data_IF_594193542919
#
_entry.id   IF_594193542919
#
_cell.length_a   1.000
_cell.length_b   1.000
_cell.length_c   1.000
_cell.angle_alpha   90.00
_cell.angle_beta   90.00
_cell.angle_gamma   90.00
#
_symmetry.space_group_name_H-M   'P 1'
#
loop_
_entity.id
_entity.type
_entity.pdbx_description
1 polymer ?
#
# COMPACT_ATOMS: atom_id res chain seq x y z
N UNK A 1 -55.61 12.69 8.60
CA UNK A 1 -56.17 11.26 9.34
C UNK A 1 -54.88 10.08 9.91
N UNK A 2 -54.66 9.83 10.92
CA UNK A 2 -55.08 8.84 12.16
C UNK A 2 -54.53 7.14 11.50
N UNK A 3 -53.96 6.47 11.87
CA UNK A 3 -54.07 5.76 13.24
C UNK A 3 -52.85 5.29 13.62
N UNK A 4 -51.90 5.00 14.72
CA UNK A 4 -52.72 4.39 15.69
C UNK A 4 -52.43 2.89 15.42
N UNK A 5 -51.84 1.81 16.10
CA UNK A 5 -51.73 1.17 17.73
C UNK A 5 -50.93 -0.20 17.48
N UNK A 6 -49.68 -0.65 18.17
CA UNK A 6 -49.95 -1.16 19.60
C UNK A 6 -49.23 -2.28 19.92
N UNK A 7 -47.78 -1.93 20.34
CA UNK A 7 -47.90 -3.00 21.30
C UNK A 7 -47.91 -4.33 21.94
N UNK A 8 -47.08 -5.25 22.32
CA UNK A 8 -47.50 -6.65 22.63
C UNK A 8 -46.08 -7.09 23.85
N UNK A 9 -45.74 -6.73 25.16
CA UNK A 9 -44.81 -6.89 25.66
C UNK A 9 -45.05 -8.43 26.72
N UNK A 10 -44.23 -9.27 26.27
CA UNK A 10 -44.50 -10.71 27.00
C UNK A 10 -43.29 -10.99 27.60
N UNK A 11 -43.49 -10.70 29.34
CA UNK A 11 -42.72 -10.93 30.01
C UNK A 11 -43.24 -12.68 30.69
N UNK A 12 -42.06 -13.86 30.46
CA UNK A 12 -42.42 -15.01 31.38
C UNK A 12 -41.04 -15.45 32.55
N UNK A 13 -42.23 -14.89 33.72
CA UNK A 13 -41.22 -15.59 34.70
C UNK A 13 -41.70 -17.19 34.84
N UNK A 14 -40.60 -18.00 35.31
CA UNK A 14 -40.74 -19.49 36.30
C UNK A 14 -39.84 -19.59 36.44
N UNK A 15 -39.03 -20.11 37.70
CA UNK A 15 -39.32 -20.53 38.64
C UNK A 15 -38.52 -21.44 39.58
N UNK A 16 -37.87 -20.57 40.77
CA UNK A 16 -37.59 -21.46 41.59
C UNK A 16 -37.53 -23.11 42.26
N UNK A 17 -36.85 -24.21 42.07
CA UNK A 17 -36.69 -25.32 42.70
C UNK A 17 -35.43 -25.52 43.34
N UNK A 18 -35.92 -25.24 44.83
CA UNK A 18 -34.94 -25.57 46.12
C UNK A 18 -35.38 -27.19 46.07
N UNK A 19 -34.07 -28.04 46.65
CA UNK A 19 -33.41 -28.81 47.19
C UNK A 19 -32.87 -29.12 47.69
N UNK A 20 -32.81 -29.02 49.43
CA UNK A 20 -31.74 -29.47 50.52
C UNK A 20 -31.16 -30.84 50.78
N UNK A 21 -30.00 -30.64 51.86
CA UNK A 21 -29.65 -31.97 52.68
C UNK A 21 -28.95 -33.03 51.71
N UNK A 22 -27.72 -33.63 51.91
CA UNK A 22 -27.32 -33.71 53.50
C UNK A 22 -25.63 -34.07 52.99
N UNK A 23 -24.90 -33.95 54.55
CA UNK A 23 -23.96 -33.41 54.42
C UNK A 23 -23.25 -35.07 55.61
N UNK A 24 -22.17 -35.88 55.01
CA UNK A 24 -21.60 -37.04 55.21
C UNK A 24 -20.41 -35.83 56.30
N UNK A 25 -20.41 -36.14 57.44
CA UNK A 25 -18.72 -36.59 58.82
C UNK A 25 -17.54 -36.59 57.60
N UNK A 26 -16.77 -35.43 58.89
CA UNK A 26 -15.62 -35.12 58.18
C UNK A 26 -14.67 -36.78 58.54
N UNK A 27 -13.87 -37.19 57.91
CA UNK A 27 -12.25 -37.93 58.65
C UNK A 27 -11.41 -37.05 58.73
N UNK A 28 -11.01 -37.49 60.01
CA UNK A 28 -9.18 -36.42 60.06
C UNK A 28 -8.59 -37.19 60.11
N UNK A 29 -7.98 -37.58 58.96
CA UNK A 29 -6.20 -37.96 58.42
C UNK A 29 -5.43 -37.24 58.37
N UNK A 30 -4.61 -36.15 59.53
CA UNK A 30 -3.36 -35.32 59.43
C UNK A 30 -1.90 -36.49 59.24
N UNK A 31 -1.62 -36.32 57.95
CA UNK A 31 -0.50 -36.77 57.68
C UNK A 31 -0.20 -35.69 56.57
N UNK A 32 1.03 -34.84 57.42
CA UNK A 32 1.91 -34.26 56.84
C UNK A 32 2.42 -34.74 55.84
N UNK A 33 2.70 -34.33 54.32
CA UNK A 33 3.69 -34.73 53.25
C UNK A 33 4.33 -33.22 53.27
N UNK A 34 5.35 -32.95 53.47
CA UNK A 34 6.36 -31.95 52.83
C UNK A 34 6.90 -32.19 51.77
N UNK A 35 5.62 -31.82 50.82
CA UNK A 35 6.20 -31.92 49.27
C UNK A 35 7.44 -30.53 48.98
N UNK A 36 8.58 -30.55 49.32
CA UNK A 36 9.96 -29.72 48.27
C UNK A 36 9.45 -29.21 47.21
N UNK A 37 8.83 -28.34 47.30
CA UNK A 37 8.52 -27.04 46.26
C UNK A 37 9.99 -27.34 45.27
N UNK A 38 10.12 -28.09 44.19
CA UNK A 38 11.45 -27.84 43.25
C UNK A 38 10.97 -26.77 42.21
N UNK A 39 11.30 -25.50 42.61
CA UNK A 39 11.33 -24.75 41.39
C UNK A 39 11.69 -24.76 40.37
N UNK A 40 10.60 -24.72 39.30
CA UNK A 40 11.21 -25.28 37.98
C UNK A 40 11.54 -23.68 37.48
N UNK A 41 12.77 -23.90 36.57
CA UNK A 41 13.70 -22.52 36.00
C UNK A 41 11.88 -22.05 35.48
N UNK A 42 11.57 -20.94 35.43
CA UNK A 42 10.25 -20.45 34.06
C UNK A 42 11.59 -19.72 33.45
N UNK A 43 11.36 -20.33 32.39
CA UNK A 43 12.36 -20.09 31.12
C UNK A 43 11.18 -19.18 30.66
N UNK A 44 11.22 -18.13 30.34
CA UNK A 44 10.67 -16.51 30.08
C UNK A 44 11.59 -16.69 28.40
N UNK A 45 10.57 -17.29 27.16
CA UNK A 45 11.17 -17.30 26.53
C UNK A 45 10.35 -15.93 26.04
N UNK A 46 11.80 -14.68 25.87
CA UNK A 46 11.29 -13.48 25.27
C UNK A 46 11.19 -14.02 23.65
N UNK A 47 10.25 -13.63 23.13
CA UNK A 47 9.56 -13.26 21.58
C UNK A 47 10.49 -12.25 21.25
N UNK A 48 11.20 -13.14 20.12
CA UNK A 48 11.96 -11.79 19.17
C UNK A 48 11.43 -11.20 18.46
N UNK A 49 11.90 -9.87 18.76
CA UNK A 49 11.25 -8.68 17.69
C UNK A 49 11.01 -8.91 16.17
N UNK A 50 9.68 -8.57 16.19
CA UNK A 50 8.98 -9.10 14.83
C UNK A 50 10.46 -8.24 13.50
N UNK A 51 10.72 -9.45 12.83
CA UNK A 51 11.57 -8.82 11.66
C UNK A 51 11.00 -7.80 11.08
N UNK A 52 11.94 -6.33 10.26
CA UNK A 52 10.93 -5.17 9.65
C UNK A 52 10.59 -5.63 8.99
N UNK A 53 9.55 -5.12 7.93
CA UNK A 53 9.48 -5.16 6.49
C UNK A 53 10.62 -4.26 5.90
N UNK A 54 11.16 -4.89 5.13
CA UNK A 54 11.79 -3.84 3.84
C UNK A 54 11.22 -3.34 2.69
N UNK A 55 10.92 -2.02 2.68
CA UNK A 55 10.57 -1.45 1.52
C UNK A 55 11.74 -0.61 0.59
N UNK A 56 11.32 -1.34 -0.22
CA UNK A 56 12.63 -0.27 -1.58
C UNK A 56 11.58 1.29 -2.25
N UNK A 57 11.73 2.08 -2.06
CA UNK A 57 11.31 2.92 -2.83
C UNK A 57 12.36 3.79 -4.14
N UNK A 58 11.31 3.81 -5.28
CA UNK A 58 11.89 3.88 -6.34
C UNK A 58 11.34 5.15 -7.08
N UNK A 59 11.59 5.74 -8.54
CA UNK A 59 10.67 6.41 -9.33
C UNK A 59 11.17 6.55 -10.92
N UNK A 60 10.56 7.25 -11.55
CA UNK A 60 11.06 7.89 -12.97
C UNK A 60 11.55 9.19 -12.65
N UNK A 61 11.15 9.67 -11.97
CA UNK A 61 11.03 11.29 -12.07
C UNK A 61 12.42 11.75 -11.72
N UNK A 62 13.20 11.04 -10.90
CA UNK A 62 14.76 11.10 -10.65
C UNK A 62 14.68 10.96 -8.87
N UNK A 63 16.33 10.65 -8.29
CA UNK A 63 15.85 10.48 -6.63
C UNK A 63 15.31 11.42 -5.69
N UNK A 64 15.43 12.67 -6.10
CA UNK A 64 15.40 14.06 -5.57
C UNK A 64 14.26 14.52 -5.66
N UNK A 65 13.14 14.00 -6.82
CA UNK A 65 11.92 14.21 -7.19
C UNK A 65 11.33 14.48 -5.39
N UNK A 66 10.33 15.64 -5.82
CA UNK A 66 9.34 16.06 -4.29
C UNK A 66 8.58 14.78 -4.36
N UNK A 67 7.77 14.10 -5.65
CA UNK A 67 6.97 12.76 -5.16
C UNK A 67 7.91 11.66 -4.52
N UNK A 68 9.09 11.21 -4.82
CA UNK A 68 9.84 10.30 -4.24
C UNK A 68 9.63 10.48 -2.88
N UNK A 69 10.14 11.43 -2.73
CA UNK A 69 10.10 12.08 -1.24
C UNK A 69 9.58 12.43 -0.08
N UNK A 70 7.88 12.88 -0.74
CA UNK A 70 6.41 12.37 0.24
C UNK A 70 6.57 11.41 0.58
N UNK A 71 6.99 10.19 -0.47
CA UNK A 71 6.69 8.69 -0.39
C UNK A 71 7.62 8.03 0.80
N UNK A 72 9.12 8.49 0.71
CA UNK A 72 9.62 8.21 1.77
C UNK A 72 9.42 8.59 3.20
N UNK A 73 9.45 10.22 3.25
CA UNK A 73 9.04 10.92 4.48
C UNK A 73 7.45 10.39 4.86
N UNK A 74 6.68 9.54 4.42
CA UNK A 74 5.59 8.46 5.09
C UNK A 74 5.93 7.58 5.03
N UNK A 75 6.57 6.48 4.73
CA UNK A 75 6.99 5.34 4.63
C UNK A 75 8.17 4.88 6.01
N UNK A 76 9.07 5.43 6.32
CA UNK A 76 9.83 5.68 7.28
C UNK A 76 9.15 5.98 8.85
N UNK A 77 7.93 6.08 8.70
CA UNK A 77 7.09 6.91 10.03
C UNK A 77 6.46 5.14 10.66
N UNK A 78 6.16 4.72 9.54
CA UNK A 78 5.79 3.32 9.67
C UNK A 78 6.59 2.32 10.89
N UNK A 79 5.68 1.67 11.75
CA UNK A 79 6.59 1.00 12.58
C UNK A 79 6.81 -0.61 12.08
N UNK A 80 8.02 -0.85 12.81
CA UNK A 80 8.44 -1.51 12.50
C UNK A 80 8.95 -2.49 10.35
N UNK A 81 9.17 -1.13 9.70
CA UNK A 81 9.78 -0.49 8.54
C UNK A 81 10.91 -0.24 8.01
N UNK A 82 11.56 -0.82 7.66
CA UNK A 82 13.01 -0.17 7.24
C UNK A 82 12.78 0.06 5.37
N UNK A 83 13.31 1.29 4.88
CA UNK A 83 12.97 2.27 3.47
C UNK A 83 14.60 2.47 3.39
N UNK A 84 14.63 1.32 1.73
CA UNK A 84 15.80 2.00 1.40
C UNK A 84 15.48 2.98 -0.44
N UNK A 85 16.25 3.58 -0.72
CA UNK A 85 16.02 4.68 -2.03
C UNK A 85 17.08 4.09 -3.16
N UNK A 86 16.49 3.36 -4.15
CA UNK A 86 17.49 3.06 -5.16
C UNK A 86 16.58 3.85 -6.28
N UNK A 87 17.01 4.90 -7.13
CA UNK A 87 15.93 5.40 -8.12
C UNK A 87 17.06 6.41 -9.14
N UNK A 88 16.63 6.36 -10.41
CA UNK A 88 17.27 7.07 -11.40
C UNK A 88 17.88 8.35 -11.08
N UNK A 89 19.47 8.18 -11.64
CA UNK A 89 20.11 9.72 -11.56
C UNK A 89 19.06 11.05 -12.18
N UNK A 90 18.56 10.58 -13.25
CA UNK A 90 17.84 12.04 -13.92
C UNK A 90 16.54 11.39 -14.17
N UNK A 91 15.48 11.95 -14.47
CA UNK A 91 14.07 12.11 -15.07
C UNK A 91 13.62 10.94 -16.35
N UNK A 92 13.56 9.76 -16.35
CA UNK A 92 13.14 8.88 -16.92
C UNK A 92 12.03 8.56 -17.82
N UNK A 93 10.99 9.61 -17.75
CA UNK A 93 9.72 9.52 -17.64
C UNK A 93 9.60 8.85 -19.40
N UNK A 94 8.61 8.10 -19.26
CA UNK A 94 8.17 7.14 -21.07
C UNK A 94 9.08 6.13 -21.45
N UNK A 95 9.73 5.99 -20.39
CA UNK A 95 10.55 4.82 -20.75
C UNK A 95 10.46 3.33 -20.97
N UNK A 96 8.66 3.25 -19.88
CA UNK A 96 8.51 1.35 -19.71
C UNK A 96 9.31 1.01 -18.73
N UNK A 97 9.44 -0.70 -18.81
CA UNK A 97 10.74 -1.26 -18.34
C UNK A 97 11.70 -1.62 -18.96
N UNK A 98 12.67 -0.59 -19.62
CA UNK A 98 13.36 -0.47 -20.06
C UNK A 98 14.84 -0.77 -19.57
N UNK A 99 15.87 -1.33 -19.70
CA UNK A 99 17.27 -1.60 -18.85
C UNK A 99 18.37 -1.12 -20.02
N UNK A 100 19.37 -0.74 -19.30
CA UNK A 100 20.61 0.08 -19.90
C UNK A 100 21.67 -1.35 -19.90
N UNK A 101 22.10 -1.82 -21.28
CA UNK A 101 23.13 -2.20 -21.30
C UNK A 101 24.55 -2.30 -20.54
N UNK A 102 24.95 -3.47 -20.19
CA UNK A 102 26.75 -3.47 -19.17
C UNK A 102 26.45 -2.79 -18.11
N UNK A 103 26.99 -2.36 -17.39
CA UNK A 103 27.87 -2.25 -16.09
C UNK A 103 27.19 -0.39 -15.49
N UNK A 104 26.00 -1.02 -14.61
CA UNK A 104 25.52 0.50 -13.66
C UNK A 104 26.38 1.20 -13.20
N UNK A 105 26.55 2.81 -13.14
CA UNK A 105 27.34 3.74 -12.68
C UNK A 105 25.67 4.11 -11.25
N UNK A 106 26.61 3.77 -10.13
CA UNK A 106 25.58 4.13 -8.81
C UNK A 106 26.49 4.76 -8.38
N UNK A 107 25.88 5.74 -7.24
CA UNK A 107 26.19 6.92 -6.43
C UNK A 107 25.56 6.87 -5.23
N UNK A 108 26.15 7.62 -4.01
CA UNK A 108 25.42 7.87 -3.06
C UNK A 108 25.03 9.04 -2.66
N UNK A 109 23.55 9.33 -2.67
CA UNK A 109 22.82 10.65 -2.79
C UNK A 109 22.01 10.94 -1.70
N UNK A 110 21.10 11.79 -1.61
CA UNK A 110 19.96 12.10 -0.58
C UNK A 110 18.90 12.52 -1.39
N UNK A 111 17.86 12.12 -0.78
CA UNK A 111 16.83 12.24 -1.47
C UNK A 111 16.20 13.75 -1.36
N UNK A 112 15.38 15.28 -1.43
CA UNK A 112 15.14 16.18 -1.32
C UNK A 112 14.98 16.56 -0.08
N UNK A 113 14.23 15.64 0.88
CA UNK A 113 14.37 15.88 2.91
C UNK A 113 15.82 15.41 3.13
N UNK A 114 16.69 15.06 2.32
CA UNK A 114 18.14 14.47 3.15
C UNK A 114 18.28 13.05 3.62
N UNK A 115 17.29 12.11 2.95
CA UNK A 115 17.35 10.59 3.09
C UNK A 115 18.06 10.03 2.39
N UNK A 116 19.06 9.17 3.13
CA UNK A 116 19.77 8.34 2.26
C UNK A 116 19.98 7.73 1.28
N UNK A 117 20.33 8.09 0.27
CA UNK A 117 19.78 6.86 -1.12
C UNK A 117 20.74 6.57 -2.17
N UNK A 118 20.61 6.01 -2.99
CA UNK A 118 21.83 5.74 -3.97
C UNK A 118 20.70 6.16 -5.73
N UNK A 119 21.56 6.62 -6.44
CA UNK A 119 21.11 6.83 -7.60
C UNK A 119 21.68 5.94 -8.58
N UNK A 120 21.18 5.52 -10.00
CA UNK A 120 21.32 4.69 -10.53
C UNK A 120 21.36 5.67 -11.99
N UNK A 121 22.26 5.54 -13.00
CA UNK A 121 22.68 6.30 -14.30
C UNK A 121 21.91 5.20 -15.36
N UNK A 122 20.88 5.01 -14.78
CA UNK A 122 20.15 3.77 -15.91
C UNK A 122 18.47 4.05 -15.87
N UNK A 123 17.78 3.25 -16.32
CA UNK A 123 16.02 3.64 -16.07
C UNK A 123 15.34 3.01 -14.86
N UNK A 124 14.27 3.17 -14.90
CA UNK A 124 13.34 3.07 -13.15
C UNK A 124 13.36 1.29 -13.06
N UNK A 125 13.32 0.41 -14.06
CA UNK A 125 13.79 -1.00 -14.25
C UNK A 125 15.39 -1.46 -13.39
N UNK A 126 16.35 -0.51 -14.12
CA UNK A 126 17.38 -0.92 -13.25
C UNK A 126 17.84 -0.64 -11.93
N UNK A 127 16.96 0.56 -11.73
CA UNK A 127 17.42 0.79 -10.06
C UNK A 127 16.57 -0.30 -9.47
N UNK A 128 15.33 -1.15 -9.61
CA UNK A 128 14.54 -2.11 -9.39
C UNK A 128 15.99 -3.33 -9.29
N UNK A 129 16.44 -3.50 -10.67
CA UNK A 129 17.34 -5.12 -10.83
C UNK A 129 18.80 -4.98 -10.09
N UNK A 130 19.18 -3.58 -9.93
CA UNK A 130 20.49 -3.30 -9.06
C UNK A 130 20.33 -3.69 -7.54
N UNK A 131 18.97 -3.15 -7.11
CA UNK A 131 18.79 -3.54 -5.55
C UNK A 131 18.72 -4.56 -5.60
N UNK A 132 18.08 -5.74 -6.14
CA UNK A 132 17.46 -6.67 -5.95
C UNK A 132 18.25 -7.72 -6.21
N UNK A 133 19.73 -7.53 -7.02
CA UNK A 133 20.41 -8.04 -7.55
C UNK A 133 21.93 -8.04 -6.56
N UNK A 134 21.99 -7.69 -5.67
CA UNK A 134 22.65 -7.33 -4.52
C UNK A 134 23.42 -6.21 -4.49
N UNK A 135 23.12 -5.01 -4.64
CA UNK A 135 23.15 -3.50 -4.57
C UNK A 135 22.31 -3.44 -3.34
N UNK A 136 21.33 -3.88 -2.50
CA UNK A 136 21.36 -3.71 -1.36
C UNK A 136 21.91 -5.15 -0.25
N UNK A 137 21.96 -4.84 0.58
CA UNK A 137 22.44 -5.76 1.56
C UNK A 137 21.15 -6.66 2.10
N UNK A 138 19.65 -5.98 2.41
CA UNK A 138 18.70 -6.81 2.47
C UNK A 138 18.05 -6.57 0.94
N UNK A 139 17.25 -7.82 0.51
CA UNK A 139 16.35 -8.34 -0.60
C UNK A 139 14.69 -7.46 0.07
N UNK A 140 14.24 -6.26 -0.62
CA UNK A 140 13.17 -5.81 -0.23
C UNK A 140 12.05 -7.02 -0.71
N UNK A 141 10.79 -6.51 0.53
CA UNK A 141 9.61 -7.40 1.11
C UNK A 141 8.55 -6.75 -0.15
N UNK A 142 8.48 -5.36 -0.18
CA UNK A 142 7.94 -5.14 -1.18
C UNK A 142 8.54 -3.70 -1.92
N UNK A 143 8.36 -3.45 -3.21
CA UNK A 143 8.99 -2.44 -4.05
C UNK A 143 7.76 -1.29 -4.07
N UNK A 144 8.06 -0.04 -3.62
CA UNK A 144 7.06 1.39 -3.91
C UNK A 144 7.53 2.10 -4.71
N UNK A 145 7.22 2.49 -6.49
CA UNK A 145 7.56 3.52 -7.29
C UNK A 145 6.25 4.52 -7.75
N UNK A 146 6.67 5.52 -7.46
CA UNK A 146 6.45 6.85 -7.49
C UNK A 146 6.72 7.88 -5.99
N UNK A 147 5.96 8.94 -5.94
CA UNK A 147 4.82 9.01 -6.87
C UNK A 147 5.38 9.95 -7.72
N UNK A 148 4.61 9.36 -9.41
CA UNK A 148 5.20 10.06 -10.02
C UNK A 148 4.65 11.33 -10.36
N UNK A 149 4.87 12.32 -11.02
CA UNK A 149 4.42 13.46 -11.73
C UNK A 149 3.41 13.04 -12.72
N UNK A 150 2.38 13.14 -12.50
CA UNK A 150 1.84 12.97 -13.34
C UNK A 150 0.49 11.22 -13.91
N UNK A 151 -0.40 11.01 -14.08
CA UNK A 151 -1.10 9.74 -14.25
C UNK A 151 -0.81 9.10 -14.84
N UNK A 152 -0.57 7.57 -14.89
CA UNK A 152 -0.45 6.37 -15.32
C UNK A 152 -1.26 5.68 -15.82
N UNK A 153 -2.19 5.96 -16.00
CA UNK A 153 -3.84 4.91 -15.96
C UNK A 153 -4.61 4.66 -17.52
N UNK A 154 -4.94 3.52 -17.72
CA UNK A 154 -5.22 3.13 -18.67
C UNK A 154 -4.04 2.80 -19.59
N UNK A 155 -4.02 3.46 -21.03
CA UNK A 155 -3.38 3.46 -22.00
C UNK A 155 -1.67 3.83 -21.17
N UNK A 156 -1.81 4.62 -20.59
CA UNK A 156 -0.43 5.03 -20.65
C UNK A 156 0.24 4.48 -19.10
N UNK A 157 -0.57 3.26 -18.46
CA UNK A 157 0.20 2.39 -18.00
C UNK A 157 1.48 1.39 -18.34
N UNK A 158 1.23 1.59 -20.15
CA UNK A 158 2.22 0.86 -20.57
C UNK A 158 3.43 1.64 -21.10
N UNK A 159 3.26 2.54 -20.80
CA UNK A 159 4.88 3.37 -21.62
C UNK A 159 5.20 3.95 -19.92
N UNK A 160 4.62 3.96 -18.89
CA UNK A 160 5.54 4.65 -17.50
C UNK A 160 6.58 3.82 -16.95
N UNK A 161 7.90 4.56 -16.65
CA UNK A 161 8.52 4.16 -16.06
C UNK A 161 8.44 3.83 -14.40
N UNK A 162 7.02 4.46 -14.18
CA UNK A 162 6.68 3.93 -12.97
C UNK A 162 6.72 2.61 -12.42
N UNK A 163 5.38 2.46 -13.41
CA UNK A 163 4.75 1.17 -13.75
C UNK A 163 5.53 0.37 -13.95
N UNK A 164 6.38 0.34 -14.81
CA UNK A 164 7.68 -0.37 -15.53
C UNK A 164 8.49 -0.87 -14.44
N UNK A 165 9.02 0.01 -13.30
CA UNK A 165 9.72 -0.28 -12.62
C UNK A 165 9.08 -1.41 -11.33
N UNK A 166 7.87 -1.15 -11.03
CA UNK A 166 7.24 -1.80 -10.37
C UNK A 166 6.68 -3.12 -10.97
N UNK A 167 6.67 -3.41 -12.16
CA UNK A 167 6.07 -4.72 -12.76
C UNK A 167 7.37 -5.38 -13.01
N UNK A 168 8.76 -4.99 -12.46
CA UNK A 168 9.89 -5.18 -12.47
C UNK A 168 10.26 -5.91 -11.66
N UNK A 169 9.97 -5.36 -10.60
CA UNK A 169 9.80 -6.03 -8.90
C UNK A 169 9.00 -7.55 -9.12
N UNK A 170 7.76 -6.82 -9.57
CA UNK A 170 6.58 -8.48 -9.50
C UNK A 170 6.98 -8.98 -10.75
N UNK A 171 7.55 -8.97 -11.77
CA UNK A 171 8.34 -10.45 -12.40
C UNK A 171 9.45 -10.74 -11.81
N UNK A 172 9.92 -10.28 -10.91
CA UNK A 172 10.97 -11.05 -9.72
C UNK A 172 10.41 -11.57 -8.50
N UNK A 173 9.23 -11.81 -8.56
CA UNK A 173 8.42 -12.10 -7.21
C UNK A 173 8.35 -11.87 -5.94
N UNK A 174 8.34 -10.08 -6.25
CA UNK A 174 8.57 -9.03 -5.22
C UNK A 174 7.31 -8.41 -5.29
N UNK A 175 6.09 -8.36 -4.43
CA UNK A 175 4.97 -7.26 -4.50
C UNK A 175 5.11 -5.84 -5.03
N UNK A 176 4.46 -5.18 -5.61
CA UNK A 176 4.95 -3.86 -5.95
C UNK A 176 3.94 -2.85 -6.12
N UNK A 177 3.83 -1.65 -5.66
CA UNK A 177 2.83 -0.67 -5.46
C UNK A 177 3.68 0.81 -6.60
N UNK A 178 2.91 0.99 -7.82
CA UNK A 178 3.25 1.93 -8.95
C UNK A 178 1.96 3.01 -8.56
N UNK A 179 2.56 4.21 -7.65
CA UNK A 179 1.50 5.22 -7.37
C UNK A 179 2.01 6.46 -8.13
N UNK A 180 0.64 6.86 -8.44
CA UNK A 180 1.11 8.57 -9.49
C UNK A 180 -0.27 9.56 -8.81
N UNK A 181 0.39 10.75 -8.84
CA UNK A 181 0.05 11.63 -8.47
C UNK A 181 -0.61 12.77 -9.99
N UNK A 182 -1.66 12.82 -10.01
CA UNK A 182 -2.56 13.73 -11.45
C UNK A 182 -1.85 14.75 -11.59
N UNK A 183 -1.82 15.15 -12.92
CA UNK A 183 -1.27 16.90 -13.51
C UNK A 183 -1.77 17.60 -12.78
N UNK A 184 -2.13 18.49 -12.78
CA UNK A 184 -3.07 19.85 -11.82
C UNK A 184 -3.21 20.89 -13.07
N UNK A 185 -4.27 21.01 -12.57
CA UNK A 185 -4.73 22.83 -13.52
C UNK A 185 -3.94 23.68 -13.51
N UNK A 186 -3.17 24.28 -13.99
CA UNK A 186 -2.22 26.34 -13.75
C UNK A 186 -3.00 26.95 -13.37
N UNK A 187 -2.77 27.29 -12.21
CA UNK A 187 -1.36 27.80 -11.97
C UNK A 187 -0.98 26.57 -10.75
N UNK A 188 -1.95 25.57 -10.45
CA UNK A 188 -1.61 24.95 -9.25
C UNK A 188 -0.30 23.58 -9.61
N UNK A 189 0.03 23.15 -8.60
CA UNK A 189 1.03 22.19 -8.89
C UNK A 189 0.18 21.06 -8.38
N UNK A 190 1.06 19.71 -8.80
CA UNK A 190 0.69 18.46 -8.50
C UNK A 190 0.55 18.58 -6.82
N UNK A 191 -0.57 17.80 -6.10
CA UNK A 191 -0.25 17.75 -4.72
C UNK A 191 0.19 16.05 -4.05
N UNK A 192 0.83 15.79 -4.33
CA UNK A 192 1.64 14.75 -3.32
C UNK A 192 1.11 14.17 -1.68
N UNK A 193 0.80 15.16 -1.36
CA UNK A 193 0.02 14.61 0.07
C UNK A 193 -1.20 13.72 -0.26
N UNK A 194 -1.57 14.17 -1.18
CA UNK A 194 -2.88 13.28 -1.69
C UNK A 194 -2.57 11.57 -2.02
N UNK A 195 -1.50 11.88 -2.58
CA UNK A 195 -0.92 10.23 -3.15
C UNK A 195 -0.44 9.63 -1.92
N UNK A 196 0.23 10.50 -0.79
CA UNK A 196 0.54 9.99 0.63
C UNK A 196 -0.79 9.53 1.60
N UNK A 197 -2.15 10.04 1.52
CA UNK A 197 -2.68 9.96 1.78
C UNK A 197 -3.58 8.25 1.51
N UNK A 198 -3.49 8.08 0.40
CA UNK A 198 -4.19 7.17 -0.49
C UNK A 198 -3.14 6.30 -0.59
N UNK A 199 -1.69 6.05 -0.52
CA UNK A 199 -1.32 5.15 0.23
C UNK A 199 -1.48 4.64 1.75
N UNK A 200 -1.66 5.79 2.21
CA UNK A 200 -2.11 5.50 3.82
C UNK A 200 -3.23 4.73 4.12
N UNK A 201 -4.01 4.80 3.06
CA UNK A 201 -5.35 4.26 3.42
C UNK A 201 -5.24 2.75 2.76
N UNK A 202 -4.47 2.46 1.77
CA UNK A 202 -4.17 1.45 1.14
C UNK A 202 -3.24 0.20 1.89
N UNK A 203 -2.34 1.03 2.30
CA UNK A 203 -1.82 0.21 3.04
C UNK A 203 -2.14 -0.29 4.73
N UNK A 204 -3.41 0.60 5.18
CA UNK A 204 -3.51 0.63 6.52
C UNK A 204 -4.13 -1.17 6.73
N UNK A 205 -5.46 -1.05 5.02
CA UNK A 205 -5.70 -3.03 4.79
C UNK A 205 -5.03 -3.92 4.13
N UNK A 206 -3.88 -3.71 3.96
CA UNK A 206 -2.97 -4.67 3.00
C UNK A 206 -1.04 -4.84 3.37
N UNK A 207 -1.18 -4.10 4.44
CA UNK A 207 0.39 -4.01 5.09
C UNK A 207 0.82 -5.26 5.51
N UNK A 208 -0.22 -5.88 6.74
CA UNK A 208 0.30 -7.28 6.87
C UNK A 208 0.10 -8.08 5.89
N UNK A 209 -0.78 -7.83 4.28
CA UNK A 209 -0.16 -9.18 3.68
C UNK A 209 1.05 -9.17 3.08
N UNK A 210 2.03 -7.90 2.87
CA UNK A 210 3.02 -7.59 2.36
C UNK A 210 4.44 -8.52 3.60
N UNK A 211 3.76 -8.44 4.86
CA UNK A 211 4.41 -9.68 5.45
C UNK A 211 4.26 -10.63 5.63
N UNK A 212 3.02 -11.60 5.37
CA UNK A 212 3.10 -12.51 5.52
C UNK A 212 2.59 -13.55 4.16
N UNK A 213 3.20 -12.70 2.51
CA UNK A 213 3.49 -12.96 1.51
C UNK A 213 2.72 -13.07 1.01
N UNK A 214 1.20 -13.01 1.17
CA UNK A 214 -0.24 -12.95 0.06
C UNK A 214 -1.10 -11.77 -0.44
N UNK A 215 0.16 -10.94 -0.42
CA UNK A 215 -0.10 -9.47 -0.88
C UNK A 215 0.03 -9.84 -2.49
N UNK A 216 -0.81 -8.62 -3.20
CA UNK A 216 -1.21 -8.58 -4.94
C UNK A 216 0.45 -8.09 -5.07
N UNK A 217 0.64 -9.07 -6.74
CA UNK A 217 2.06 -8.63 -7.00
C UNK A 217 2.40 -7.67 -7.37
N UNK A 218 1.02 -6.39 -8.26
CA UNK A 218 1.36 -5.91 -9.13
C UNK A 218 -0.18 -4.68 -8.98
N UNK A 219 0.08 -3.46 -8.22
CA UNK A 219 -0.87 -2.67 -7.91
C UNK A 219 -0.21 -1.73 -8.28
N UNK A 220 -1.59 -1.17 -9.10
CA UNK A 220 -1.01 0.82 -9.72
C UNK A 220 -2.12 1.70 -8.84
N UNK A 221 -1.89 2.86 -8.40
CA UNK A 221 -2.46 3.55 -7.70
C UNK A 221 -2.91 4.77 -8.50
N UNK A 222 -3.76 5.22 -8.96
CA UNK A 222 -3.29 6.67 -9.40
C UNK A 222 -4.46 7.61 -8.78
N UNK A 223 -3.91 8.74 -8.23
CA UNK A 223 -4.70 10.40 -7.63
C UNK A 223 -4.72 11.33 -8.46
N UNK A 224 -6.12 11.56 -8.65
CA UNK A 224 -6.26 12.98 -9.14
C UNK A 224 -5.84 14.00 -8.21
N UNK A 225 -5.49 14.93 -8.90
CA UNK A 225 -4.85 16.46 -7.96
C UNK A 225 -5.88 17.51 -8.71
N UNK A 226 -6.96 17.37 -7.55
CA UNK A 226 -8.35 17.98 -6.97
C UNK A 226 -7.96 19.54 -6.99
N UNK A 227 -8.78 20.86 -7.23
CA UNK A 227 -8.36 21.83 -6.58
C UNK A 227 -8.58 21.99 -5.40
N UNK A 228 -8.13 23.03 -4.79
CA UNK A 228 -7.53 23.14 -2.98
C UNK A 228 -9.06 23.07 -2.35
N UNK A 229 -9.69 23.79 -3.15
CA UNK A 229 -11.87 23.62 -2.22
C UNK A 229 -12.34 22.60 -2.70
N UNK A 230 -11.71 21.83 -2.88
CA UNK A 230 -13.06 20.03 -3.68
C UNK A 230 -12.20 19.22 -2.91
N UNK A 231 -12.84 18.43 -2.03
CA UNK A 231 -12.62 16.67 -1.67
C UNK A 231 -12.27 15.76 -2.75
N UNK A 232 -11.58 15.55 -2.71
CA UNK A 232 -10.74 13.86 -3.27
C UNK A 232 -12.08 12.87 -3.13
N UNK A 233 -12.17 12.23 -3.80
CA UNK A 233 -13.17 11.49 -3.50
C UNK A 233 -13.05 10.05 -2.82
N UNK A 234 -13.52 8.82 -2.46
CA UNK A 234 -13.19 8.22 -2.23
C UNK A 234 -12.66 6.95 -2.97
N UNK A 235 -11.58 6.79 -2.45
CA UNK A 235 -10.58 5.43 -3.28
C UNK A 235 -11.28 4.33 -3.67
N UNK A 236 -11.33 4.25 -5.11
CA UNK A 236 -12.61 3.03 -5.49
C UNK A 236 -11.26 1.55 -6.32
N UNK A 237 -11.50 0.67 -6.55
CA UNK A 237 -10.88 -0.69 -7.14
C UNK A 237 -11.69 -0.38 -7.97
N UNK A 238 -10.64 -0.27 -9.26
CA UNK A 238 -11.39 -0.36 -10.85
C UNK A 238 -10.22 -1.11 -11.60
N UNK A 239 -10.44 -1.65 -13.00
CA UNK A 239 -9.99 -1.74 -13.78
C UNK A 239 -9.23 -1.38 -14.36
N UNK A 240 -7.84 -1.75 -14.77
CA UNK A 240 -7.60 -0.93 -16.33
C UNK A 240 -7.98 -0.81 -17.07
N UNK A 241 -8.14 0.36 -17.53
CA UNK A 241 -8.66 0.62 -19.18
C UNK A 241 -7.91 -0.03 -20.19
N UNK A 242 -7.80 -0.65 -21.09
CA UNK A 242 -7.22 -0.84 -21.99
C UNK A 242 -6.41 -0.20 -23.57
N UNK A 243 -7.80 0.86 -23.55
CA UNK A 243 -7.91 1.70 -24.37
C UNK A 243 -8.59 3.01 -24.09
N UNK A 244 -8.27 4.22 -24.81
CA UNK A 244 -9.17 4.99 -24.30
C UNK A 244 -10.55 5.53 -24.48
N UNK A 245 -11.32 4.47 -25.54
CA UNK A 245 -12.60 4.61 -25.55
C UNK A 245 -13.43 5.97 -26.27
N UNK A 246 -12.27 6.70 -26.75
CA UNK A 246 -12.62 8.25 -27.17
C UNK A 246 -12.55 9.08 -25.96
N UNK A 247 -12.28 8.80 -24.63
CA UNK A 247 -11.90 9.52 -23.78
C UNK A 247 -10.85 10.87 -23.55
N UNK A 248 -10.91 12.18 -23.19
CA UNK A 248 -9.86 12.46 -23.16
C UNK A 248 -8.26 11.99 -22.17
N UNK A 249 -7.16 11.41 -22.59
CA UNK A 249 -6.09 10.91 -21.40
C UNK A 249 -5.22 12.17 -21.27
N UNK A 250 -4.93 11.68 -19.98
CA UNK A 250 -3.58 13.34 -19.48
C UNK A 250 -4.21 14.52 -19.10
N UNK A 251 -5.36 15.09 -19.64
CA UNK A 251 -6.32 15.90 -19.03
C UNK A 251 -5.85 15.79 -17.07
N UNK A 252 -6.03 17.09 -16.20
CA UNK A 252 -6.34 16.53 -15.23
C UNK A 252 -7.73 16.65 -14.58
N UNK A 253 -7.84 15.99 -13.67
CA UNK A 253 -9.31 15.65 -13.31
C UNK A 253 -10.10 17.18 -12.54
N UNK A 254 -11.53 17.05 -12.62
CA UNK A 254 -11.77 18.23 -12.24
C UNK A 254 -12.50 18.43 -10.36
N UNK A 255 -12.88 16.84 -10.48
CA UNK A 255 -13.20 16.96 -9.08
C UNK A 255 -14.69 17.15 -8.48
N UNK A 256 -15.11 17.74 -9.74
CA UNK A 256 -16.59 18.27 -9.29
C UNK A 256 -17.44 17.45 -10.00
N UNK A 257 -17.27 16.47 -10.83
CA UNK A 257 -18.41 15.56 -11.41
C UNK A 257 -19.25 15.48 -10.39
N UNK A 258 -20.58 14.61 -10.33
CA UNK A 258 -21.33 13.83 -9.78
C UNK A 258 -20.73 12.65 -9.87
N UNK A 259 -20.46 11.95 -8.54
CA UNK A 259 -19.75 10.98 -7.72
C UNK A 259 -20.51 9.43 -8.98
N UNK A 260 -19.75 9.21 -9.90
CA UNK A 260 -19.93 8.43 -10.57
C UNK A 260 -20.15 6.72 -9.97
N UNK A 261 -21.24 6.28 -9.38
CA UNK A 261 -21.93 5.43 -9.05
C UNK A 261 -20.81 3.89 -8.68
N UNK A 262 -20.78 3.25 -10.25
CA UNK A 262 -19.72 2.43 -10.45
C UNK A 262 -18.78 2.66 -11.88
N UNK A 263 -17.74 3.60 -11.61
CA UNK A 263 -16.98 3.42 -12.46
C UNK A 263 -16.80 2.41 -13.00
N UNK A 264 -16.56 2.18 -14.77
CA UNK A 264 -16.05 1.22 -15.41
C UNK A 264 -14.61 0.51 -15.19
N UNK A 265 -13.54 1.19 -15.29
CA UNK A 265 -12.46 1.28 -15.47
C UNK A 265 -11.47 2.27 -14.41
N UNK A 266 -10.16 2.55 -14.38
CA UNK A 266 -9.24 3.43 -14.13
C UNK A 266 -9.17 4.97 -14.66
N UNK A 267 -9.89 4.89 -15.70
CA UNK A 267 -9.78 6.06 -16.55
C UNK A 267 -10.85 7.30 -16.13
N UNK A 268 -12.23 6.33 -16.16
CA UNK A 268 -13.40 6.67 -15.50
C UNK A 268 -13.25 7.30 -13.99
N UNK A 269 -12.82 6.65 -12.55
CA UNK A 269 -12.61 6.68 -11.71
C UNK A 269 -11.88 7.98 -11.60
N UNK A 270 -10.46 8.05 -12.58
CA UNK A 270 -9.40 8.89 -12.37
C UNK A 270 -10.21 10.52 -12.55
N UNK A 271 -10.75 10.41 -13.95
CA UNK A 271 -11.50 11.68 -14.35
C UNK A 271 -12.80 12.30 -13.51
N UNK A 272 -13.87 11.29 -12.76
CA UNK A 272 -14.96 11.46 -11.77
C UNK A 272 -13.66 12.43 -10.45
N UNK A 273 -12.92 11.95 -10.05
CA UNK A 273 -12.11 12.45 -9.25
C UNK A 273 -12.03 11.27 -7.93
N UNK A 274 -12.16 10.73 -8.11
CA UNK A 274 -11.38 9.24 -7.18
C UNK A 274 -9.98 8.67 -7.06
N UNK A 275 -9.18 8.41 -6.38
CA UNK A 275 -8.18 7.62 -6.51
C UNK A 275 -8.98 6.58 -6.91
N UNK A 276 -7.79 5.77 -7.63
CA UNK A 276 -8.03 4.82 -8.21
C UNK A 276 -6.97 3.74 -7.79
N UNK A 277 -7.65 2.46 -7.43
CA UNK A 277 -6.41 1.25 -7.37
C UNK A 277 -6.92 0.16 -8.27
N UNK A 278 -5.64 -0.40 -9.04
CA UNK A 278 -5.64 -0.95 -10.41
C UNK A 278 -4.78 -2.51 -9.78
N UNK A 279 -5.75 -3.31 -10.05
CA UNK A 279 -4.99 -4.75 -9.58
C UNK A 279 -4.04 -5.23 -11.49
N UNK A 280 -3.05 -5.47 -11.49
CA UNK A 280 -2.08 -5.68 -12.99
C UNK A 280 -1.86 -7.13 -13.01
N UNK A 281 -1.67 -7.64 -14.29
CA UNK A 281 -0.73 -9.06 -14.15
C UNK A 281 0.74 -8.27 -14.60
N UNK A 282 1.83 -8.47 -14.01
CA UNK A 282 2.86 -8.18 -14.22
C UNK A 282 4.03 -8.62 -15.38
N UNK A 283 3.17 -9.26 -16.00
CA UNK A 283 4.08 -9.56 -17.62
C UNK A 283 3.35 -8.66 -18.99
N UNK A 284 1.86 -8.32 -18.69
CA UNK A 284 1.12 -7.92 -19.93
C UNK A 284 1.04 -6.48 -19.13
N UNK A 285 0.70 -6.08 -17.83
CA UNK A 285 -0.25 -5.07 -17.57
C UNK A 285 -1.43 -5.04 -17.60
N UNK A 286 -2.25 -5.96 -18.14
CA UNK A 286 -3.39 -6.30 -18.35
C UNK A 286 -4.54 -6.03 -17.09
N UNK A 287 -5.77 -6.01 -17.12
CA UNK A 287 -6.27 -5.93 -15.30
C UNK A 287 -6.34 -7.73 -15.21
N UNK A 288 -5.88 -7.41 -13.88
CA UNK A 288 -5.94 -8.88 -13.23
C UNK A 288 -7.16 -8.38 -11.97
N UNK A 289 -7.68 -9.71 -11.34
CA UNK A 289 -9.05 -10.00 -10.51
C UNK A 289 -8.57 -9.21 -9.39
N UNK A 290 -9.72 -8.31 -8.65
CA UNK A 290 -9.41 -7.74 -7.60
C UNK A 290 -9.04 -9.04 -6.39
#
# INVERSE_FOLDING_TARGET
>A
MKLRSFVALGALLVGFASCSSDAPKAVDVSSAITVAATDAPTTTTTAAAPTPLHILVTNDDGFDAAGIDAIVEYLRTLDNVEVSVVAPATNQSGTSDKTTPGDLVVADVKTLSGFPAKSVAGFPADSVLWAINGGLSVKPDLVVSGSNLGQNYGPFTVISGTVGAAATAARNGIPAIAISQGTAVAPATPYFPASVKVLTEYLADTLASYRDGTARLLVAINVPTCPVETTLFPTVVAPRALDANGRTLGAPATCDGPLTADPIDDVDAFNAGHGVVSYLNPTDLTPAAP
#
